data_IF_662040646482
#
_entry.id   IF_662040646482
#
_cell.length_a   1.000
_cell.length_b   1.000
_cell.length_c   1.000
_cell.angle_alpha   90.00
_cell.angle_beta   90.00
_cell.angle_gamma   90.00
#
_symmetry.space_group_name_H-M   'P 1'
#
loop_
_entity.id
_entity.type
_entity.pdbx_description
1 polymer ?
#
# COMPACT_ATOMS: atom_id res chain seq x y z
N UNK A 1 -6.20 -21.84 -4.10
CA UNK A 1 -5.59 -21.19 -4.74
C UNK A 1 -5.12 -20.72 -5.42
N UNK A 2 -4.87 -20.64 -5.17
CA UNK A 2 -5.13 -20.13 -6.09
C UNK A 2 -4.82 -20.08 -7.45
N UNK A 3 -5.27 -20.18 -7.18
CA UNK A 3 -5.81 -19.88 -7.82
C UNK A 3 -5.44 -19.03 -9.26
N UNK A 4 -4.80 -18.53 -9.80
CA UNK A 4 -4.63 -17.37 -10.26
C UNK A 4 -3.01 -17.72 -11.00
N UNK A 5 -3.03 -16.83 -11.40
CA UNK A 5 -1.52 -17.29 -12.03
C UNK A 5 -0.60 -16.07 -11.24
N UNK A 6 -0.70 -16.01 -9.83
CA UNK A 6 0.42 -15.02 -9.33
C UNK A 6 0.56 -15.91 -7.86
N UNK A 7 1.57 -15.94 -8.09
CA UNK A 7 2.56 -16.47 -6.67
C UNK A 7 2.97 -15.79 -5.13
N UNK A 8 3.63 -14.71 -5.66
CA UNK A 8 4.37 -14.12 -5.06
C UNK A 8 3.79 -12.97 -4.95
N UNK A 9 3.43 -12.09 -4.01
CA UNK A 9 2.83 -10.20 -4.07
C UNK A 9 3.97 -9.61 -2.93
N UNK A 10 5.33 -9.02 -3.10
CA UNK A 10 5.59 -8.41 -2.39
C UNK A 10 4.90 -6.60 -3.03
N UNK A 11 5.11 -6.05 -1.89
CA UNK A 11 4.25 -4.94 -2.14
C UNK A 11 3.99 -3.68 -1.11
N UNK A 12 3.11 -2.65 -1.81
CA UNK A 12 2.77 -1.90 -0.83
C UNK A 12 1.10 -2.26 -0.56
N UNK A 13 0.97 -1.18 0.87
CA UNK A 13 -0.74 -1.02 1.09
C UNK A 13 -1.01 -0.09 1.45
N UNK A 14 -2.31 0.43 1.49
CA UNK A 14 -2.80 1.94 2.14
C UNK A 14 -3.23 1.43 3.58
N UNK A 15 -2.48 2.42 4.66
CA UNK A 15 -2.72 2.48 6.13
C UNK A 15 -3.63 3.47 6.64
N UNK A 16 -4.95 3.50 7.25
CA UNK A 16 -5.25 4.50 7.98
C UNK A 16 -4.69 4.81 9.29
N UNK A 17 -4.33 6.36 9.18
CA UNK A 17 -3.67 6.93 10.01
C UNK A 17 -4.74 8.28 11.06
N UNK A 18 -4.21 8.38 12.16
CA UNK A 18 -4.95 9.98 12.38
C UNK A 18 -4.53 11.17 11.64
N UNK A 19 -4.35 12.20 11.57
CA UNK A 19 -4.40 13.49 11.26
C UNK A 19 -2.70 13.63 12.16
N UNK A 20 -1.84 14.33 11.48
CA UNK A 20 -0.61 14.49 12.13
C UNK A 20 0.58 13.11 12.56
N UNK A 21 -0.01 11.78 12.00
CA UNK A 21 0.85 10.68 12.47
C UNK A 21 2.02 10.49 12.15
N UNK A 22 2.64 9.92 12.78
CA UNK A 22 4.16 9.82 13.26
C UNK A 22 4.72 8.45 13.19
N UNK A 23 5.26 7.89 12.34
CA UNK A 23 5.40 6.52 12.51
C UNK A 23 6.67 6.56 13.31
N UNK A 24 6.56 5.67 14.14
CA UNK A 24 7.87 5.21 14.99
C UNK A 24 9.31 5.26 14.66
N UNK A 25 10.06 6.19 15.04
CA UNK A 25 11.69 5.82 14.92
C UNK A 25 13.03 5.58 15.12
N UNK A 26 13.86 5.23 15.31
CA UNK A 26 14.72 4.26 16.38
C UNK A 26 15.70 5.78 16.67
N UNK A 27 16.46 5.42 17.39
CA UNK A 27 17.28 6.76 17.80
C UNK A 27 18.11 7.37 16.69
N UNK A 28 18.33 6.56 15.80
CA UNK A 28 19.17 7.37 14.54
C UNK A 28 18.39 8.12 13.57
N UNK A 29 16.73 7.78 13.41
CA UNK A 29 16.15 8.73 12.94
C UNK A 29 15.52 7.99 11.85
N UNK A 30 15.36 6.30 12.01
CA UNK A 30 15.01 5.71 10.97
C UNK A 30 14.26 5.19 11.21
N UNK A 31 12.96 4.79 10.57
CA UNK A 31 11.63 4.28 10.54
C UNK A 31 11.78 2.36 11.26
N UNK A 32 11.41 2.78 12.18
CA UNK A 32 11.26 1.12 12.89
C UNK A 32 10.13 0.21 12.57
N UNK A 33 10.24 -0.90 11.52
CA UNK A 33 9.77 -1.52 10.55
C UNK A 33 8.33 -1.91 11.51
N UNK A 34 7.28 -1.63 10.73
CA UNK A 34 6.28 -2.31 11.78
C UNK A 34 5.51 -1.91 12.83
N UNK A 35 6.95 -0.87 13.36
CA UNK A 35 5.94 -0.09 14.35
C UNK A 35 4.91 1.01 14.71
N UNK A 36 4.15 0.76 13.95
CA UNK A 36 2.99 1.64 13.41
C UNK A 36 1.70 0.99 14.08
N UNK A 37 1.93 -0.85 13.83
CA UNK A 37 0.98 -1.76 14.05
C UNK A 37 0.50 -1.95 15.64
N UNK A 38 1.15 -1.11 16.46
CA UNK A 38 0.84 -1.06 17.70
C UNK A 38 0.44 0.06 18.51
N UNK A 39 0.76 1.28 17.94
CA UNK A 39 0.51 2.87 17.94
C UNK A 39 -1.36 2.73 17.69
N UNK A 40 -1.68 2.30 16.05
CA UNK A 40 -3.22 2.18 15.36
C UNK A 40 -3.90 1.32 15.68
N UNK A 41 -3.32 -0.02 16.14
CA UNK A 41 -4.55 -1.18 16.90
C UNK A 41 -5.15 -0.83 17.89
N UNK A 42 -4.20 -0.12 18.84
CA UNK A 42 -5.17 0.44 19.86
C UNK A 42 -6.12 1.34 19.72
N UNK A 43 -6.49 2.31 18.52
CA UNK A 43 -6.99 4.00 17.94
C UNK A 43 -8.45 2.88 17.90
N UNK A 44 -9.27 4.25 17.93
CA UNK A 44 -10.69 3.67 17.32
C UNK A 44 -10.66 4.24 16.36
N UNK A 45 -11.13 3.28 15.31
CA UNK A 45 -11.05 3.75 13.85
C UNK A 45 -11.72 4.46 13.43
N UNK A 46 -12.40 5.37 14.07
CA UNK A 46 -13.15 7.04 13.71
C UNK A 46 -11.86 7.88 13.30
N UNK A 47 -11.10 7.47 13.99
CA UNK A 47 -9.75 8.38 14.60
C UNK A 47 -8.89 8.31 13.50
N UNK A 48 -8.62 6.90 12.75
CA UNK A 48 -8.03 6.91 11.10
C UNK A 48 -8.27 7.42 10.14
N UNK A 49 -8.77 8.67 9.99
CA UNK A 49 -9.01 9.36 8.79
C UNK A 49 -8.45 9.45 8.07
N UNK A 50 -7.21 9.88 7.90
CA UNK A 50 -6.61 10.01 6.96
C UNK A 50 -5.81 8.45 6.10
N UNK A 51 -5.00 8.58 5.15
CA UNK A 51 -4.10 7.86 4.36
C UNK A 51 -3.00 7.89 4.38
N UNK A 52 -2.16 6.85 4.71
CA UNK A 52 -0.43 6.95 4.08
C UNK A 52 -0.05 5.26 3.43
N UNK A 53 0.40 5.31 2.48
CA UNK A 53 1.45 4.22 1.67
C UNK A 53 2.43 3.59 2.71
N UNK A 54 2.58 2.49 2.54
CA UNK A 54 3.84 1.91 3.25
C UNK A 54 4.23 0.73 2.42
N UNK A 55 5.11 0.38 2.51
CA UNK A 55 5.68 -0.67 0.99
C UNK A 55 5.53 -1.97 2.85
N UNK A 56 5.48 -3.09 2.05
CA UNK A 56 5.22 -3.74 2.99
C UNK A 56 5.89 -5.54 2.54
N UNK A 57 7.11 -5.24 1.76
CA UNK A 57 8.60 -6.08 2.06
C UNK A 57 9.15 -6.19 3.22
N UNK A 58 9.18 -4.98 4.13
CA UNK A 58 9.30 -5.60 5.35
C UNK A 58 8.37 -5.39 6.11
N UNK A 59 8.43 -5.17 7.63
CA UNK A 59 7.21 -5.14 8.58
C UNK A 59 6.47 -3.94 8.69
N UNK A 60 6.95 -3.30 7.43
CA UNK A 60 6.27 -1.92 6.92
C UNK A 60 6.71 -0.31 7.77
N UNK A 61 6.82 0.00 6.39
CA UNK A 61 7.55 1.50 6.70
C UNK A 61 6.50 2.33 5.61
N UNK A 62 6.93 3.86 6.08
CA UNK A 62 5.65 5.02 5.09
C UNK A 62 6.90 4.85 3.96
N UNK A 63 6.30 5.29 2.82
CA UNK A 63 6.86 5.39 1.61
C UNK A 63 6.31 6.90 0.83
N UNK A 64 4.95 7.45 1.76
CA UNK A 64 4.44 8.47 1.29
C UNK A 64 4.12 9.33 2.08
N UNK A 65 3.66 10.74 2.34
CA UNK A 65 3.11 11.69 2.75
C UNK A 65 2.03 11.02 3.62
N UNK A 66 1.59 11.39 4.58
CA UNK A 66 -0.29 11.33 4.58
C UNK A 66 -1.10 12.41 3.84
N UNK A 67 -2.61 12.06 3.53
CA UNK A 67 -3.21 11.86 2.70
C UNK A 67 -4.49 12.45 3.17
N UNK A 68 -5.12 13.47 3.49
CA UNK A 68 -6.17 13.93 4.22
C UNK A 68 -7.41 13.41 3.33
N UNK A 69 -7.13 12.92 2.15
CA UNK A 69 -8.60 12.60 1.30
C UNK A 69 -7.90 11.63 0.17
N UNK A 70 -9.01 10.60 -0.01
CA UNK A 70 -8.55 9.55 -0.86
C UNK A 70 -8.41 10.84 -2.52
N UNK A 71 -8.91 11.87 -3.05
CA UNK A 71 -8.56 12.06 -3.96
C UNK A 71 -6.87 12.62 -3.83
N UNK A 72 -6.40 13.27 -3.14
CA UNK A 72 -4.73 13.36 -2.88
C UNK A 72 -4.10 12.25 -3.29
N UNK A 73 -4.82 10.78 -2.56
CA UNK A 73 -4.05 9.61 -2.93
C UNK A 73 -4.03 9.03 -4.17
N UNK A 74 -5.37 9.26 -4.86
CA UNK A 74 -4.80 9.03 -6.07
C UNK A 74 -4.38 10.06 -7.03
N UNK A 75 -4.28 10.67 -6.69
CA UNK A 75 -3.30 11.92 -7.24
C UNK A 75 -2.09 11.84 -7.25
N UNK A 76 -1.33 11.74 -6.33
CA UNK A 76 -0.04 10.65 -5.44
C UNK A 76 0.04 9.96 -6.39
N UNK A 77 -0.77 8.43 -6.14
CA UNK A 77 -0.51 7.09 -7.39
C UNK A 77 -0.29 7.63 -8.49
N UNK A 78 -1.28 8.54 -9.38
CA UNK A 78 -1.10 8.35 -10.69
C UNK A 78 0.63 9.50 -10.91
N UNK A 79 1.09 10.21 -10.17
CA UNK A 79 2.53 10.85 -10.37
C UNK A 79 3.03 9.52 -10.01
N UNK A 80 3.19 8.85 -9.66
CA UNK A 80 4.18 7.80 -9.21
C UNK A 80 3.51 6.24 -10.46
N UNK A 81 2.67 6.83 -11.42
CA UNK A 81 2.77 6.28 -12.43
C UNK A 81 1.85 5.43 -13.14
N UNK A 82 0.69 5.10 -11.51
CA UNK A 82 -0.25 4.60 -11.74
C UNK A 82 -1.19 5.08 -12.82
N UNK A 83 -2.41 4.01 -13.38
CA UNK A 83 -2.94 4.56 -14.06
C UNK A 83 -3.98 4.95 -13.51
N UNK A 84 -5.21 5.77 -13.41
CA UNK A 84 -6.28 6.27 -12.59
C UNK A 84 -7.19 4.92 -12.28
N UNK A 85 -7.76 4.07 -13.28
CA UNK A 85 -8.09 2.59 -12.88
C UNK A 85 -7.14 2.36 -11.69
N UNK A 86 -5.88 1.52 -12.07
CA UNK A 86 -4.96 1.10 -10.95
C UNK A 86 -4.97 1.95 -9.86
N UNK A 87 -5.48 3.20 -9.33
CA UNK A 87 -5.20 3.63 -8.40
C UNK A 87 -6.46 3.79 -7.35
N UNK A 88 -7.32 3.35 -8.27
CA UNK A 88 -8.57 3.45 -7.76
C UNK A 88 -8.56 2.31 -7.37
N UNK A 89 -8.48 0.67 -7.74
CA UNK A 89 -7.95 -0.56 -7.56
C UNK A 89 -7.46 -0.41 -6.07
N UNK A 90 -6.07 0.37 -6.23
CA UNK A 90 -5.50 0.04 -4.90
C UNK A 90 -6.56 0.51 -3.77
N UNK A 91 -6.51 1.80 -3.79
CA UNK A 91 -8.22 2.24 -2.89
C UNK A 91 -9.09 1.63 -2.96
N UNK A 92 -9.37 0.56 -3.15
CA UNK A 92 -10.80 -0.72 -2.96
C UNK A 92 -9.75 -1.67 -2.13
N UNK A 93 -8.75 -1.99 -2.54
CA UNK A 93 -7.99 -3.24 -2.05
C UNK A 93 -7.21 -3.22 -0.82
N UNK A 94 -6.73 -1.98 -0.84
CA UNK A 94 -5.88 -1.45 0.15
C UNK A 94 -4.16 -1.73 0.33
N UNK A 95 -4.28 -2.77 -1.14
CA UNK A 95 -2.87 -3.14 -1.24
C UNK A 95 -2.95 -3.70 -2.83
N UNK A 96 -1.62 -3.38 -2.94
CA UNK A 96 -0.79 -3.09 -4.48
C UNK A 96 0.34 -4.34 -4.61
N UNK A 97 0.86 -5.30 -5.13
CA UNK A 97 2.13 -5.48 -4.84
C UNK A 97 3.38 -4.66 -6.00
N UNK A 98 4.22 -4.66 -5.15
CA UNK A 98 5.41 -3.80 -5.84
C UNK A 98 5.67 -4.69 -6.98
N UNK A 99 5.78 -5.87 -7.25
CA UNK A 99 5.87 -6.91 -8.64
C UNK A 99 4.85 -7.98 -8.23
N UNK A 100 4.40 -8.97 -9.16
CA UNK A 100 3.77 -10.05 -9.38
C UNK A 100 4.80 -11.10 -10.17
N UNK A 101 4.70 -12.45 -9.30
CA UNK A 101 5.72 -13.36 -10.44
C UNK A 101 4.40 -14.26 -10.65
N UNK A 102 4.30 -14.65 -11.73
CA UNK A 102 3.30 -15.44 -12.51
C UNK A 102 3.71 -16.47 -12.19
N UNK A 103 2.54 -17.57 -12.26
CA UNK A 103 2.74 -18.89 -12.16
C UNK A 103 3.87 -19.64 -13.50
N UNK A 104 4.50 -18.56 -14.44
CA UNK A 104 5.15 -19.04 -15.23
C UNK A 104 6.76 -19.07 -15.03
N UNK A 105 6.65 -18.34 -13.94
CA UNK A 105 8.36 -17.77 -13.72
C UNK A 105 8.43 -16.14 -14.34
N UNK A 106 6.85 -15.85 -15.27
CA UNK A 106 7.48 -14.50 -15.27
C UNK A 106 7.48 -13.27 -14.27
N UNK A 107 8.49 -12.41 -14.59
CA UNK A 107 7.62 -10.71 -13.45
C UNK A 107 6.79 -9.85 -13.89
N UNK A 108 5.95 -9.18 -13.44
CA UNK A 108 5.45 -7.94 -13.76
C UNK A 108 5.37 -7.08 -12.80
N UNK A 109 5.44 -5.76 -13.27
CA UNK A 109 5.51 -4.51 -12.41
C UNK A 109 4.03 -4.58 -11.73
N UNK A 110 3.64 -4.18 -10.44
CA UNK A 110 2.80 -3.96 -9.37
C UNK A 110 1.55 -3.29 -10.36
N UNK A 111 1.86 -2.71 -11.08
CA UNK A 111 0.92 -1.80 -12.04
C UNK A 111 0.47 -2.41 -12.62
N UNK A 112 1.16 -3.17 -13.89
CA UNK A 112 0.65 -3.95 -14.67
C UNK A 112 -0.21 -5.19 -13.88
N UNK A 113 0.34 -5.35 -12.85
CA UNK A 113 -0.05 -6.79 -11.92
C UNK A 113 -1.29 -6.49 -11.58
N UNK A 114 -2.17 -5.37 -10.89
CA UNK A 114 -2.73 -4.99 -10.46
C UNK A 114 -4.01 -4.46 -11.57
N UNK A 115 -3.83 -4.30 -12.72
CA UNK A 115 -4.37 -4.40 -13.65
C UNK A 115 -4.59 -5.27 -14.39
N UNK A 116 -4.19 -6.72 -14.06
CA UNK A 116 -4.71 -7.78 -14.81
C UNK A 116 -5.62 -8.27 -13.76
N UNK A 117 -5.11 -7.73 -12.52
CA UNK A 117 -6.05 -8.27 -11.15
C UNK A 117 -7.44 -7.72 -11.32
N UNK A 118 -7.48 -6.60 -11.81
CA UNK A 118 -9.23 -5.84 -11.88
C UNK A 118 -9.80 -6.49 -13.28
N UNK A 119 -8.76 -6.59 -14.47
CA UNK A 119 -9.40 -7.09 -15.36
C UNK A 119 -9.99 -8.77 -14.71
N UNK A 120 -9.82 -9.19 -14.18
CA UNK A 120 -10.65 -10.87 -13.72
C UNK A 120 -11.56 -10.73 -13.02
N UNK A 121 -11.50 -9.33 -12.50
CA UNK A 121 -12.82 -9.22 -11.46
C UNK A 121 -13.64 -8.82 -12.09
#
# INVERSE_FOLDING_TARGET
MQSGSWEVQLGTRIVRVPPGFQHPTDSSGRYIPGAHLEVLYEMETALLSEYQVYEDVSEGTPVSPIFSSADMLIAWLQAQGYSRDAAEAFLRQGFAPSFVIKRDGSIVPGIEGLREVERKT
#
